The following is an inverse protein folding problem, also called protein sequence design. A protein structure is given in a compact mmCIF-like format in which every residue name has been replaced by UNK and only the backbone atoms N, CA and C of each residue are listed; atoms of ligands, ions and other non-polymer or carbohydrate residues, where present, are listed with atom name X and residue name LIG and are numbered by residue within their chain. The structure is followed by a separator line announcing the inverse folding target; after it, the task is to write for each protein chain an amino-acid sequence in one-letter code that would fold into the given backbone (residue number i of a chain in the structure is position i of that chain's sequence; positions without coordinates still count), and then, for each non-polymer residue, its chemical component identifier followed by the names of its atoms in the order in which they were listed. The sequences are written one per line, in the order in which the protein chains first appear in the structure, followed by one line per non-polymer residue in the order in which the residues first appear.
data_IF_404438338391
#
_entry.id   IF_404438338391
#
_cell.length_a   1.000
_cell.length_b   1.000
_cell.length_c   1.000
_cell.angle_alpha   90.00
_cell.angle_beta   90.00
_cell.angle_gamma   90.00
#
_symmetry.space_group_name_H-M   'P 1'
#
loop_
_entity.id
_entity.type
_entity.pdbx_description
1 polymer ?
#
# COMPACT_ATOMS: atom_id res chain seq x y z
N UNK A 1 -14.92 10.01 -36.04
CA UNK A 1 -16.17 9.19 -34.99
C UNK A 1 -15.38 8.06 -33.85
N UNK A 2 -14.76 7.06 -34.37
CA UNK A 2 -14.28 5.92 -33.48
C UNK A 2 -13.24 6.30 -33.37
N UNK A 3 -12.30 6.71 -34.16
CA UNK A 3 -10.98 7.25 -33.74
C UNK A 3 -10.63 7.79 -32.69
N UNK A 4 -12.32 9.04 -32.61
CA UNK A 4 -11.72 10.38 -31.22
C UNK A 4 -12.01 9.34 -29.84
N UNK A 5 -12.77 8.58 -30.42
CA UNK A 5 -13.65 7.93 -29.22
C UNK A 5 -12.19 7.30 -28.20
N UNK A 6 -11.32 6.72 -29.29
CA UNK A 6 -10.28 5.42 -29.47
C UNK A 6 -8.97 6.31 -28.34
N UNK A 7 -8.67 7.36 -29.00
CA UNK A 7 -7.97 8.48 -28.39
C UNK A 7 -8.19 9.02 -27.03
N UNK A 8 -9.82 9.19 -26.70
CA UNK A 8 -10.09 9.91 -25.20
C UNK A 8 -10.03 8.91 -24.40
N UNK A 9 -10.39 7.15 -24.93
CA UNK A 9 -10.06 6.04 -23.50
C UNK A 9 -8.37 6.46 -23.60
N UNK A 10 -8.00 6.65 -24.65
CA UNK A 10 -6.51 6.38 -24.53
C UNK A 10 -5.51 7.76 -23.37
N UNK A 11 -6.29 8.53 -23.86
CA UNK A 11 -5.91 9.56 -22.75
C UNK A 11 -6.15 9.40 -21.28
N UNK A 12 -8.01 9.26 -20.97
CA UNK A 12 -8.25 8.59 -19.77
C UNK A 12 -7.43 7.49 -18.75
N UNK A 13 -7.07 6.55 -20.05
CA UNK A 13 -5.99 5.80 -18.61
C UNK A 13 -4.72 6.08 -18.99
N UNK A 14 -4.04 7.20 -19.50
CA UNK A 14 -2.83 7.60 -19.17
C UNK A 14 -2.86 8.59 -18.06
N UNK A 15 -3.92 9.01 -17.85
CA UNK A 15 -4.15 10.10 -16.42
C UNK A 15 -3.89 9.15 -15.56
N UNK A 16 -4.68 8.77 -15.67
CA UNK A 16 -4.85 7.17 -13.80
C UNK A 16 -2.95 6.96 -13.93
N UNK A 17 -2.26 6.76 -15.17
CA UNK A 17 -0.90 6.67 -14.61
C UNK A 17 0.51 7.32 -14.28
N UNK A 18 -0.65 8.08 -13.64
CA UNK A 18 0.85 9.58 -13.14
C UNK A 18 1.62 8.65 -12.10
N UNK A 19 2.92 8.76 -12.30
CA UNK A 19 3.31 7.93 -10.99
C UNK A 19 3.43 8.81 -9.92
N UNK A 20 2.83 8.56 -8.88
CA UNK A 20 2.02 8.97 -7.68
C UNK A 20 3.23 9.37 -7.06
N UNK A 21 3.46 10.53 -6.66
CA UNK A 21 4.87 10.74 -5.97
C UNK A 21 4.88 10.38 -4.88
N UNK A 22 5.60 9.48 -4.12
CA UNK A 22 6.06 9.10 -2.75
C UNK A 22 7.02 9.52 -1.80
N UNK A 23 6.39 10.25 -0.28
CA UNK A 23 7.80 11.41 0.01
C UNK A 23 7.44 10.45 1.46
N UNK A 24 8.83 9.87 1.74
CA UNK A 24 8.79 9.04 3.02
C UNK A 24 9.13 10.13 4.13
N UNK A 25 8.54 10.21 5.41
CA UNK A 25 8.48 10.82 6.73
C UNK A 25 9.16 9.91 7.79
N UNK A 26 10.80 10.19 8.40
CA UNK A 26 10.74 9.36 9.14
C UNK A 26 9.72 9.63 10.61
N UNK A 27 9.88 8.18 11.32
CA UNK A 27 9.18 8.30 12.45
C UNK A 27 9.98 9.32 13.48
N UNK A 28 11.31 9.85 13.34
CA UNK A 28 11.70 10.52 14.39
C UNK A 28 11.51 12.29 14.30
N UNK A 29 10.52 12.15 12.67
CA UNK A 29 9.65 13.60 12.56
C UNK A 29 8.30 13.48 13.74
N UNK A 30 7.82 12.39 13.64
CA UNK A 30 6.94 12.39 15.15
C UNK A 30 6.97 12.08 16.25
N UNK A 31 7.92 12.36 16.37
CA UNK A 31 8.24 12.24 18.33
C UNK A 31 8.15 10.86 18.77
N UNK A 32 8.29 9.71 18.35
CA UNK A 32 7.61 8.39 18.35
C UNK A 32 6.34 8.03 18.05
N UNK A 33 5.57 9.11 17.91
CA UNK A 33 3.87 8.87 17.22
C UNK A 33 4.04 7.78 16.06
N UNK A 34 3.45 6.66 16.43
CA UNK A 34 3.64 5.59 15.33
C UNK A 34 2.12 5.90 14.91
N UNK A 35 1.29 6.52 15.32
CA UNK A 35 0.02 6.52 14.28
C UNK A 35 -0.12 7.40 13.60
N UNK A 36 0.55 8.96 14.32
CA UNK A 36 0.72 9.84 13.24
C UNK A 36 1.74 9.86 11.74
N UNK A 37 2.47 8.87 12.21
CA UNK A 37 3.69 8.08 11.48
C UNK A 37 3.17 7.11 10.70
N UNK A 38 2.47 6.21 10.77
CA UNK A 38 1.79 5.52 9.78
C UNK A 38 0.68 6.14 8.95
N UNK A 39 0.13 7.14 9.37
CA UNK A 39 -1.10 7.61 8.74
C UNK A 39 -0.40 8.62 7.66
N UNK A 40 0.60 9.33 8.16
CA UNK A 40 1.23 10.09 6.74
C UNK A 40 2.13 9.21 5.78
N UNK A 41 2.99 8.25 6.16
CA UNK A 41 3.24 7.48 5.17
C UNK A 41 2.48 6.32 4.44
N UNK A 42 1.47 5.59 4.84
CA UNK A 42 0.68 5.13 4.64
C UNK A 42 -0.53 4.60 4.15
N UNK A 43 -1.78 5.89 4.49
CA UNK A 43 -2.70 5.78 4.31
C UNK A 43 -2.86 7.60 4.07
N UNK A 44 -2.01 8.47 4.12
CA UNK A 44 -2.57 9.74 3.34
C UNK A 44 -1.85 9.58 2.02
N UNK A 45 -1.03 8.61 1.96
CA UNK A 45 -0.19 8.08 0.68
C UNK A 45 -0.88 7.03 -0.16
N UNK A 46 -1.72 6.45 0.30
CA UNK A 46 -2.26 4.75 -0.06
C UNK A 46 -1.92 4.99 -1.47
N UNK A 47 -2.44 6.22 -2.18
CA UNK A 47 -2.83 5.32 -3.86
C UNK A 47 -1.48 5.33 -4.45
N UNK A 48 -0.06 5.54 -3.61
CA UNK A 48 1.39 5.27 -4.24
C UNK A 48 1.31 3.83 -4.26
N UNK A 49 0.48 3.15 -3.29
CA UNK A 49 0.83 1.44 -3.56
C UNK A 49 -0.26 0.40 -3.96
N UNK A 50 -0.80 1.45 -5.23
CA UNK A 50 -2.28 0.96 -5.87
C UNK A 50 -1.33 0.09 -6.97
N UNK A 51 -1.25 -1.53 -7.54
CA UNK A 51 -0.52 -1.83 -8.30
C UNK A 51 0.60 -2.32 -8.21
N UNK A 52 1.31 -1.55 -7.11
CA UNK A 52 2.87 -1.92 -6.44
C UNK A 52 2.66 -3.41 -5.32
N UNK A 53 3.74 -4.48 -5.70
CA UNK A 53 4.14 -5.79 -4.71
C UNK A 53 3.99 -4.85 -3.75
N UNK A 54 3.83 -5.78 -2.23
CA UNK A 54 3.55 -5.47 -1.34
C UNK A 54 4.73 -5.29 -0.74
N UNK A 55 5.56 -6.33 -1.22
CA UNK A 55 7.09 -6.05 -0.99
C UNK A 55 7.37 -4.32 -0.89
N UNK A 56 7.25 -3.62 -1.55
CA UNK A 56 7.34 -2.48 -1.47
C UNK A 56 6.92 -1.67 -0.22
N UNK A 57 5.81 -1.85 0.15
CA UNK A 57 4.84 -1.43 1.72
C UNK A 57 5.71 -2.10 2.69
N UNK A 58 6.22 -2.92 2.18
CA UNK A 58 6.70 -3.94 3.74
C UNK A 58 8.11 -3.51 3.90
N UNK A 59 9.45 -3.30 3.10
CA UNK A 59 10.10 -2.64 2.92
C UNK A 59 10.48 -0.80 3.23
N UNK A 60 9.21 -0.10 3.56
CA UNK A 60 9.35 0.77 3.81
C UNK A 60 8.64 0.55 5.62
N UNK A 61 8.17 -0.17 5.51
CA UNK A 61 7.24 -0.17 7.19
C UNK A 61 8.55 -0.83 7.85
N UNK A 62 8.99 -1.35 7.64
CA UNK A 62 10.28 -2.10 8.25
C UNK A 62 11.61 -1.31 8.72
N UNK A 63 12.12 -0.12 7.57
CA UNK A 63 12.72 1.04 8.30
C UNK A 63 12.80 1.20 9.83
N UNK A 64 11.60 1.36 10.05
CA UNK A 64 11.65 2.19 11.70
C UNK A 64 10.63 1.06 12.45
N UNK A 65 10.09 0.32 11.80
CA UNK A 65 8.85 -0.44 12.46
C UNK A 65 9.41 -2.17 11.91
N UNK A 66 10.37 -2.69 13.14
CA UNK A 66 10.67 -4.21 12.64
C UNK A 66 9.55 -4.74 13.43
N UNK A 67 9.34 -5.98 12.53
CA UNK A 67 7.87 -6.91 12.33
C UNK A 67 8.64 -8.35 13.34
N UNK A 68 7.61 -8.39 13.99
CA UNK A 68 7.65 -9.74 14.83
C UNK A 68 7.25 -10.78 13.95
N UNK A 69 5.91 -10.46 13.29
CA UNK A 69 5.57 -11.19 12.71
C UNK A 69 4.31 -10.84 11.59
N UNK A 70 3.72 -11.43 10.01
CA UNK A 70 2.97 -10.64 9.09
C UNK A 70 2.18 -11.10 8.99
N UNK A 71 0.51 -11.19 9.06
CA UNK A 71 -0.23 -11.99 8.92
C UNK A 71 -0.86 -11.58 7.04
N UNK A 72 -0.43 -11.91 5.86
CA UNK A 72 -1.43 -11.08 4.77
C UNK A 72 -2.41 -12.07 4.64
N UNK A 73 -3.95 -11.60 4.57
CA UNK A 73 -5.00 -11.78 3.58
C UNK A 73 -4.61 -11.68 1.67
N UNK A 74 -4.77 -12.56 1.33
CA UNK A 74 -5.04 -12.85 -0.20
C UNK A 74 -6.40 -12.66 -0.66
N UNK A 75 -6.27 -11.90 -2.12
CA UNK A 75 -8.10 -12.28 -2.52
C UNK A 75 -7.93 -13.94 -3.03
N UNK A 76 -8.95 -14.64 -2.88
CA UNK A 76 -8.82 -15.87 -3.71
C UNK A 76 -8.76 -15.81 -5.32
N UNK A 77 -8.35 -16.39 -5.75
CA UNK A 77 -7.95 -16.45 -7.25
C UNK A 77 -9.29 -16.42 -8.04
N UNK A 78 -10.48 -15.56 -7.58
CA UNK A 78 -11.71 -15.41 -8.67
C UNK A 78 -12.04 -14.91 -9.52
N UNK A 79 -11.10 -14.14 -10.10
CA UNK A 79 -10.97 -13.35 -11.28
C UNK A 79 -9.69 -12.59 -12.09
N UNK A 80 -8.53 -13.53 -11.69
CA UNK A 80 -7.06 -13.00 -12.78
C UNK A 80 -7.02 -14.06 -13.32
N UNK A 81 -6.86 -13.62 -14.93
CA UNK A 81 -6.34 -14.88 -15.80
C UNK A 81 -5.54 -15.49 -15.78
N UNK A 82 -4.35 -14.69 -15.07
CA UNK A 82 -3.40 -15.40 -14.99
C UNK A 82 -3.27 -16.29 -13.85
N UNK A 83 -4.31 -16.52 -12.84
CA UNK A 83 -4.14 -17.21 -11.25
C UNK A 83 -3.52 -16.58 -10.66
N UNK A 84 -2.78 -15.47 -10.57
CA UNK A 84 -2.15 -14.73 -9.21
C UNK A 84 -2.99 -14.58 -8.01
N UNK A 85 -2.55 -14.75 -6.77
CA UNK A 85 -2.96 -14.50 -5.88
C UNK A 85 -2.31 -13.01 -5.29
N UNK A 86 -3.33 -12.02 -5.46
CA UNK A 86 -3.19 -10.60 -4.83
C UNK A 86 -3.31 -10.26 -3.39
N UNK A 87 -2.32 -9.60 -2.29
CA UNK A 87 -2.78 -9.29 -1.45
C UNK A 87 -3.78 -8.02 -0.94
N UNK A 88 -4.95 -8.63 -0.48
CA UNK A 88 -5.76 -7.70 -0.50
C UNK A 88 -6.13 -6.95 1.03
N UNK A 89 -4.82 -7.66 1.91
CA UNK A 89 -4.37 -6.61 2.95
C UNK A 89 -3.72 -7.15 4.06
N UNK A 90 -3.09 -6.94 4.87
CA UNK A 90 -2.13 -7.60 5.88
C UNK A 90 -1.81 -6.87 7.20
N UNK A 91 -2.17 -7.76 8.45
CA UNK A 91 -2.21 -7.66 9.67
C UNK A 91 -0.28 -7.57 9.93
N UNK A 92 0.38 -6.06 10.53
CA UNK A 92 1.63 -6.56 10.72
C UNK A 92 1.93 -6.25 12.32
N UNK A 93 2.23 -7.44 12.80
CA UNK A 93 2.98 -7.09 14.44
C UNK A 93 4.10 -6.57 14.50
N UNK A 94 4.38 -5.52 15.10
CA UNK A 94 5.64 -4.86 15.83
C UNK A 94 6.27 -5.68 16.71
N UNK A 95 7.27 -5.62 16.50
CA UNK A 95 8.46 -6.19 17.70
C UNK A 95 8.19 -5.59 18.96
N UNK A 96 8.44 -5.85 19.99
CA UNK A 96 7.70 -5.62 21.66
C UNK A 96 9.17 -4.79 21.93
N UNK A 97 10.31 -3.91 21.19
CA UNK A 97 11.15 -3.16 21.99
C UNK A 97 10.83 -1.71 22.03
N UNK A 98 9.67 -1.66 20.98
CA UNK A 98 9.98 -0.19 20.50
C UNK A 98 8.45 0.27 21.68
N UNK A 99 9.13 1.40 22.23
CA UNK A 99 7.93 2.17 22.79
C UNK A 99 6.73 2.49 22.43
N UNK A 100 5.99 1.91 21.65
CA UNK A 100 4.64 2.06 20.91
C UNK A 100 3.36 1.00 21.60
N UNK A 101 2.33 1.49 21.50
CA UNK A 101 1.05 1.29 22.31
C UNK A 101 0.88 0.55 21.26
N UNK A 102 0.31 -0.87 21.36
CA UNK A 102 -0.29 -1.77 20.86
C UNK A 102 -1.37 -1.88 19.98
N UNK A 103 -0.89 -0.81 18.86
CA UNK A 103 -2.14 -0.90 18.01
C UNK A 103 -1.46 -1.94 16.79
N UNK A 104 -2.31 -2.99 16.43
CA UNK A 104 -2.04 -3.60 15.32
C UNK A 104 -2.76 -2.91 13.99
N UNK A 105 -1.63 -2.75 13.22
CA UNK A 105 -2.12 -1.89 11.56
C UNK A 105 -2.93 -2.98 10.50
N UNK A 106 -4.25 -2.23 10.72
CA UNK A 106 -4.65 -3.72 9.42
C UNK A 106 -4.52 -2.60 7.99
N UNK A 107 -3.66 -2.80 7.17
CA UNK A 107 -3.24 -2.19 5.94
C UNK A 107 -4.12 -2.66 4.70
N UNK A 108 -5.53 -1.90 4.34
CA UNK A 108 -6.13 -2.58 3.16
C UNK A 108 -5.84 -2.68 1.74
N UNK A 109 -5.04 -3.47 1.00
CA UNK A 109 -4.58 -3.21 -0.48
C UNK A 109 -5.78 -3.31 -1.44
N UNK A 110 -6.66 -2.17 -2.06
CA UNK A 110 -7.33 -2.67 -2.65
C UNK A 110 -6.59 -3.12 -4.28
N UNK A 111 -7.34 -4.33 -4.71
CA UNK A 111 -7.16 -4.81 -5.62
C UNK A 111 -7.50 -4.17 -6.90
N UNK A 112 -7.03 -3.51 -7.77
CA UNK A 112 -7.25 -3.39 -9.15
C UNK A 112 -7.52 -4.75 -10.33
N UNK A 113 -9.14 -4.62 -10.13
CA UNK A 113 -9.91 -5.08 -11.27
C UNK A 113 -10.07 -4.85 -12.32
N UNK A 114 -9.00 -4.64 -13.59
CA UNK A 114 -9.22 -4.28 -14.34
C UNK A 114 -10.31 -5.07 -15.37
#
# INVERSE_FOLDING_TARGET
MKKLFLLLFLLIGLAETQAQSFTYHPLKGFHGDTISFLKSNFYDQRNYFVGKKFEVLLELYMREMPLKGCYAHGTVPYSDPNNDSFICGAWLRPMDNFFCQKTPLSLYMQPHLT
#
